data_IF_023152858432
#
_entry.id   IF_023152858432
#
_cell.length_a   1.000
_cell.length_b   1.000
_cell.length_c   1.000
_cell.angle_alpha   90.00
_cell.angle_beta   90.00
_cell.angle_gamma   90.00
#
_symmetry.space_group_name_H-M   'P 1'
#
loop_
_entity.id
_entity.type
_entity.pdbx_description
1 polymer ?
#
# COMPACT_ATOMS: atom_id res chain seq x y z
N UNK A 1 -12.38 27.42 11.20
CA UNK A 1 -12.42 26.47 10.14
C UNK A 1 -11.45 27.67 9.45
N UNK A 2 -10.37 27.71 8.80
CA UNK A 2 -9.82 28.28 7.44
C UNK A 2 -11.05 28.57 7.19
N UNK A 3 -10.79 29.92 6.88
CA UNK A 3 -11.60 30.93 6.08
C UNK A 3 -10.99 30.85 4.78
N UNK A 4 -11.77 29.79 3.50
CA UNK A 4 -10.99 29.35 2.29
C UNK A 4 -11.42 30.70 1.71
N UNK A 5 -10.17 31.73 0.83
CA UNK A 5 -10.69 32.33 -0.31
C UNK A 5 -11.77 32.00 -1.29
N UNK A 6 -11.00 30.65 -2.36
CA UNK A 6 -12.16 29.99 -2.84
C UNK A 6 -13.12 28.72 -2.03
N UNK A 7 -14.17 29.17 -2.52
CA UNK A 7 -15.22 28.01 -2.16
C UNK A 7 -14.78 26.89 -3.02
N UNK A 8 -14.99 25.32 -1.77
CA UNK A 8 -14.68 24.43 -2.83
C UNK A 8 -16.46 24.17 -3.89
N UNK A 9 -17.24 24.52 -4.14
CA UNK A 9 -18.25 24.68 -5.17
C UNK A 9 -18.25 25.18 -6.30
N UNK A 10 -16.91 25.97 -6.07
CA UNK A 10 -16.76 26.94 -7.27
C UNK A 10 -15.58 26.53 -8.44
N UNK A 11 -15.02 24.83 -7.56
CA UNK A 11 -14.11 24.61 -8.03
C UNK A 11 -14.20 23.94 -9.86
N UNK A 12 -13.74 24.42 -10.73
CA UNK A 12 -13.91 23.38 -12.23
C UNK A 12 -13.55 22.06 -12.16
N UNK A 13 -14.45 21.63 -12.64
CA UNK A 13 -14.41 20.00 -12.56
C UNK A 13 -13.27 19.33 -14.03
N UNK A 14 -12.67 18.25 -13.74
CA UNK A 14 -11.75 17.91 -14.27
C UNK A 14 -10.47 19.00 -14.58
N UNK A 15 -10.46 20.36 -13.85
CA UNK A 15 -8.89 20.64 -13.69
C UNK A 15 -8.34 19.90 -13.14
N UNK A 16 -6.99 20.23 -13.76
CA UNK A 16 -5.80 19.35 -12.94
C UNK A 16 -4.79 20.38 -12.60
N UNK A 17 -4.35 19.53 -11.02
CA UNK A 17 -3.43 20.81 -10.59
C UNK A 17 -2.22 19.90 -9.83
N UNK A 18 -0.83 20.82 -10.15
CA UNK A 18 0.27 19.96 -9.79
C UNK A 18 0.84 20.49 -8.81
N UNK A 19 1.23 19.28 -7.76
CA UNK A 19 1.92 19.55 -6.62
C UNK A 19 3.36 18.86 -6.81
N UNK A 20 4.30 19.65 -6.25
CA UNK A 20 5.52 18.98 -6.01
C UNK A 20 5.86 19.26 -4.18
N UNK A 21 6.80 18.26 -4.50
CA UNK A 21 7.15 18.50 -3.17
C UNK A 21 7.96 16.95 -2.47
N UNK A 22 8.64 16.78 -1.16
CA UNK A 22 9.71 15.93 -0.85
C UNK A 22 8.36 14.49 -0.55
N UNK A 23 8.60 13.53 -0.46
CA UNK A 23 7.40 12.25 -0.41
C UNK A 23 7.83 11.85 1.46
N UNK A 24 6.95 12.52 2.40
CA UNK A 24 7.54 12.02 3.86
C UNK A 24 6.47 10.53 3.89
N UNK A 25 5.73 10.04 3.35
CA UNK A 25 4.59 8.91 3.95
C UNK A 25 3.65 8.73 2.47
N UNK A 26 3.61 7.50 2.00
CA UNK A 26 3.00 7.25 1.00
C UNK A 26 2.10 5.49 1.27
N UNK A 27 1.25 5.32 1.11
CA UNK A 27 0.16 4.66 0.97
C UNK A 27 -0.10 4.43 -0.23
N UNK A 28 0.61 3.57 -1.27
CA UNK A 28 -0.14 4.15 -2.83
C UNK A 28 -0.29 2.20 -3.40
N UNK A 29 0.55 1.46 -2.92
CA UNK A 29 0.67 0.01 -3.51
C UNK A 29 -0.64 -0.67 -3.15
N UNK A 30 -1.66 -0.51 -1.96
CA UNK A 30 -2.64 -1.04 -1.63
C UNK A 30 -3.47 0.47 -0.44
N UNK A 31 -4.99 -0.09 -0.20
CA UNK A 31 -5.26 0.83 0.06
C UNK A 31 -5.86 0.82 1.78
N UNK A 32 -5.12 1.46 2.48
CA UNK A 32 -5.67 1.29 3.36
C UNK A 32 -7.04 0.54 4.24
N UNK A 33 -7.23 -0.16 4.48
CA UNK A 33 -8.54 -1.04 5.03
C UNK A 33 -8.50 -2.44 6.29
N UNK A 34 -9.75 -2.77 6.48
CA UNK A 34 -9.57 -3.95 7.33
C UNK A 34 -9.23 -3.02 8.96
N UNK A 35 -8.59 -4.03 9.69
CA UNK A 35 -7.64 -3.48 10.99
C UNK A 35 -6.89 -2.49 10.75
N UNK A 36 -6.52 -2.16 9.53
CA UNK A 36 -5.05 -0.69 9.50
C UNK A 36 -6.27 0.46 9.06
N UNK A 37 -6.95 0.25 8.74
CA UNK A 37 -8.22 1.53 8.61
C UNK A 37 -9.00 1.80 9.94
N UNK A 38 -9.04 0.44 10.65
CA UNK A 38 -9.55 1.01 12.06
C UNK A 38 -7.79 1.81 12.99
N UNK A 39 -7.27 1.26 13.32
CA UNK A 39 -5.69 2.07 13.35
C UNK A 39 -6.01 3.22 13.11
N UNK A 40 -5.89 3.30 11.67
CA UNK A 40 -5.63 4.76 11.43
C UNK A 40 -6.89 5.78 11.76
N UNK A 41 -7.95 5.32 11.54
CA UNK A 41 -9.53 5.90 12.55
C UNK A 41 -9.16 6.72 13.76
N UNK A 42 -8.49 5.42 14.77
CA UNK A 42 -8.22 5.81 16.34
C UNK A 42 -7.01 6.68 16.52
N UNK A 43 -5.98 6.70 15.43
CA UNK A 43 -4.87 7.81 15.60
C UNK A 43 -5.55 8.71 15.11
N UNK A 44 -6.29 9.29 13.79
CA UNK A 44 -6.86 10.18 13.39
C UNK A 44 -7.48 10.68 14.55
N UNK A 45 -8.21 10.36 15.12
CA UNK A 45 -8.97 10.81 16.37
C UNK A 45 -8.40 10.95 17.94
N UNK A 46 -7.39 10.69 17.74
CA UNK A 46 -6.87 10.42 18.85
C UNK A 46 -5.43 11.95 18.86
N UNK A 47 -5.35 12.57 17.66
CA UNK A 47 -4.68 13.80 17.20
C UNK A 47 -5.94 14.72 16.54
N UNK A 48 -7.22 14.79 17.29
CA UNK A 48 -8.03 15.64 17.31
C UNK A 48 -8.83 15.77 15.90
N UNK A 49 -8.34 14.84 14.91
CA UNK A 49 -8.77 14.88 13.54
C UNK A 49 -10.32 15.14 13.76
N UNK A 50 -11.09 15.93 13.38
CA UNK A 50 -12.98 16.18 13.77
C UNK A 50 -13.93 15.11 12.86
N UNK A 51 -13.28 14.86 11.56
CA UNK A 51 -13.71 14.25 10.89
C UNK A 51 -12.15 13.19 10.06
N UNK A 52 -12.39 12.08 10.84
CA UNK A 52 -11.68 10.74 10.27
C UNK A 52 -11.89 9.96 8.66
N UNK A 53 -10.94 9.54 8.21
CA UNK A 53 -11.08 9.05 6.40
C UNK A 53 -11.49 8.01 7.22
N UNK A 54 -13.08 6.79 7.12
CA UNK A 54 -13.60 5.95 7.95
C UNK A 54 -13.71 5.07 6.19
N UNK A 55 -13.43 5.33 5.30
CA UNK A 55 -13.18 4.67 3.80
C UNK A 55 -12.10 4.04 3.44
N UNK A 56 -12.20 2.83 3.23
CA UNK A 56 -10.44 2.19 2.24
C UNK A 56 -10.21 3.58 1.30
N UNK A 57 -8.78 4.23 1.58
CA UNK A 57 -7.94 5.37 1.11
C UNK A 57 -6.68 4.80 0.88
N UNK A 58 -6.06 5.52 -0.15
CA UNK A 58 -5.07 5.76 -0.36
C UNK A 58 -4.47 6.77 0.36
N UNK A 59 -3.02 7.22 0.70
CA UNK A 59 -2.66 8.76 1.31
C UNK A 59 -1.19 8.86 1.08
N UNK A 60 -0.95 9.96 0.85
CA UNK A 60 0.26 11.01 0.30
C UNK A 60 0.34 11.84 1.20
N UNK A 61 1.71 12.38 1.63
CA UNK A 61 1.81 12.95 3.02
C UNK A 61 3.60 13.94 1.77
N UNK A 62 3.63 14.97 1.82
CA UNK A 62 4.71 15.65 1.38
C UNK A 62 5.13 16.68 2.53
N UNK A 63 6.92 17.18 2.20
CA UNK A 63 7.21 17.99 2.63
C UNK A 63 7.56 19.02 2.05
N UNK A 64 7.95 20.17 2.30
CA UNK A 64 8.14 21.21 1.33
C UNK A 64 7.61 21.25 0.29
N UNK A 65 6.04 20.83 0.40
CA UNK A 65 5.48 20.99 -0.71
C UNK A 65 5.20 22.24 -1.45
N UNK A 66 4.77 22.46 -2.30
CA UNK A 66 4.58 24.14 -3.30
C UNK A 66 3.52 23.28 -4.28
N UNK A 67 2.71 24.24 -5.11
CA UNK A 67 1.70 24.09 -5.63
C UNK A 67 2.32 24.68 -6.88
N UNK A 68 2.51 23.81 -8.57
CA UNK A 68 3.15 24.59 -9.54
C UNK A 68 2.05 25.53 -10.23
N UNK A 69 2.07 26.25 -10.45
CA UNK A 69 1.60 27.42 -11.45
C UNK A 69 1.60 26.92 -12.56
N UNK A 70 0.60 26.62 -13.39
CA UNK A 70 0.34 25.99 -14.79
C UNK A 70 0.04 27.32 -15.62
N UNK A 71 -0.53 28.54 -15.18
CA UNK A 71 -0.29 29.65 -16.01
C UNK A 71 1.06 30.49 -16.23
N UNK A 72 1.05 30.25 -17.25
CA UNK A 72 2.41 31.16 -18.13
C UNK A 72 2.95 32.45 -17.08
N UNK A 73 1.56 33.27 -16.88
CA UNK A 73 1.71 34.60 -16.51
C UNK A 73 2.20 34.73 -14.62
N UNK A 74 1.91 33.41 -13.98
CA UNK A 74 2.39 33.50 -12.96
C UNK A 74 1.44 33.24 -12.32
N UNK A 75 0.11 33.66 -12.29
CA UNK A 75 -1.22 33.78 -11.80
C UNK A 75 -1.88 32.68 -11.53
N UNK A 76 -1.91 32.14 -10.38
CA UNK A 76 -2.84 30.88 -9.66
C UNK A 76 -4.39 30.91 -10.03
N UNK A 77 -4.68 29.83 -10.78
CA UNK A 77 -5.69 29.51 -10.65
C UNK A 77 -6.85 29.23 -9.90
N UNK A 78 -8.21 29.34 -9.41
CA UNK A 78 -8.99 29.11 -8.27
C UNK A 78 -8.65 27.75 -8.14
N UNK A 79 -8.63 26.97 -8.33
CA UNK A 79 -8.40 25.38 -7.96
C UNK A 79 -6.78 25.39 -7.66
N UNK A 80 -5.95 26.01 -8.11
CA UNK A 80 -4.22 25.75 -7.85
C UNK A 80 -4.15 27.19 -6.04
N UNK A 81 -5.23 27.85 -6.27
CA UNK A 81 -5.19 28.90 -4.83
C UNK A 81 -6.07 28.04 -3.79
N UNK A 82 -7.43 27.48 -4.18
CA UNK A 82 -7.37 26.08 -3.46
C UNK A 82 -6.63 25.25 -2.54
N UNK A 83 -5.65 24.73 -3.24
CA UNK A 83 -4.99 23.74 -2.99
C UNK A 83 -3.76 24.20 -2.44
N UNK A 84 -3.29 25.61 -2.66
CA UNK A 84 -2.51 26.21 -1.83
C UNK A 84 -2.89 26.47 -0.22
N UNK A 85 -3.81 26.93 -0.10
CA UNK A 85 -4.65 27.22 1.12
C UNK A 85 -4.95 26.31 2.02
N UNK A 86 -4.50 25.28 1.65
CA UNK A 86 -4.97 23.75 1.92
C UNK A 86 -3.45 23.21 2.26
N UNK A 87 -2.33 23.41 2.17
CA UNK A 87 -0.99 23.32 2.37
C UNK A 87 -1.17 23.76 3.90
N UNK A 88 -0.11 23.04 5.19
CA UNK A 88 -0.39 23.47 6.19
C UNK A 88 1.19 23.28 6.88
N UNK A 89 1.62 24.17 7.53
CA UNK A 89 2.76 24.10 7.69
C UNK A 89 3.24 23.08 9.61
N UNK A 90 3.67 22.07 9.37
CA UNK A 90 4.07 20.92 10.29
C UNK A 90 4.81 21.84 11.37
N UNK A 91 3.46 20.94 12.76
CA UNK A 91 3.90 21.71 13.97
C UNK A 91 5.09 20.56 14.49
N UNK A 92 5.19 19.53 14.26
CA UNK A 92 6.15 18.49 15.25
C UNK A 92 6.70 17.59 14.16
N UNK A 93 7.63 16.94 14.94
CA UNK A 93 8.90 15.88 14.09
C UNK A 93 9.69 16.30 13.20
N UNK A 94 10.42 15.64 12.11
CA UNK A 94 12.08 15.50 11.89
C UNK A 94 11.55 16.81 10.46
N UNK A 95 10.45 17.04 10.00
CA UNK A 95 9.73 18.17 9.45
C UNK A 95 9.41 19.68 10.38
N UNK A 96 9.30 19.72 11.16
CA UNK A 96 8.71 21.17 12.18
C UNK A 96 9.15 22.44 11.01
N UNK A 97 8.15 23.32 10.96
CA UNK A 97 8.69 24.46 10.49
C UNK A 97 8.40 24.50 8.91
N UNK A 98 8.10 23.20 8.07
CA UNK A 98 7.79 22.61 6.80
C UNK A 98 6.90 23.01 6.32
N UNK A 99 6.36 23.57 5.68
CA UNK A 99 5.18 23.41 4.30
C UNK A 99 4.75 21.79 3.80
N UNK A 100 4.06 20.89 3.86
CA UNK A 100 3.65 19.73 4.16
C UNK A 100 2.52 20.45 3.37
N UNK A 101 1.77 18.99 3.06
CA UNK A 101 0.78 18.79 2.29
C UNK A 101 0.29 16.83 2.50
N UNK A 102 -0.87 17.28 2.41
CA UNK A 102 -1.48 15.45 2.69
C UNK A 102 -3.00 15.23 2.18
N UNK A 103 -3.23 14.41 1.10
CA UNK A 103 -4.17 14.01 0.82
C UNK A 103 -4.51 12.38 1.16
N UNK A 104 -5.78 12.59 1.58
CA UNK A 104 -6.38 10.81 1.27
C UNK A 104 -7.29 10.87 -0.27
N UNK A 105 -6.84 9.73 -0.98
CA UNK A 105 -7.97 9.46 -1.88
C UNK A 105 -8.32 8.30 -1.43
N UNK A 106 -9.98 8.39 -2.04
CA UNK A 106 -11.03 7.26 -1.60
C UNK A 106 -11.53 7.03 -2.64
N UNK A 107 -11.06 7.01 -3.70
CA UNK A 107 -11.24 6.19 -5.05
C UNK A 107 -10.99 4.58 -4.97
N UNK A 108 -12.04 3.62 -5.77
CA UNK A 108 -11.81 2.60 -5.97
C UNK A 108 -10.91 1.97 -6.66
N UNK A 109 -9.78 3.52 -7.31
CA UNK A 109 -8.93 3.15 -8.05
C UNK A 109 -8.03 3.68 -8.00
N UNK A 110 -6.57 3.21 -7.95
CA UNK A 110 -5.54 3.26 -7.09
C UNK A 110 -4.59 4.47 -7.53
N UNK A 111 -4.09 5.57 -7.77
CA UNK A 111 -3.72 6.60 -8.26
C UNK A 111 -2.61 6.00 -9.66
N UNK A 112 -2.14 6.07 -10.42
CA UNK A 112 -0.84 5.81 -11.73
C UNK A 112 0.39 6.12 -11.00
N UNK A 113 1.28 5.59 -10.97
CA UNK A 113 2.54 5.78 -10.60
C UNK A 113 3.48 6.13 -11.43
N UNK A 114 4.27 6.76 -11.81
CA UNK A 114 4.98 7.15 -12.82
C UNK A 114 6.98 7.59 -12.51
N UNK A 115 7.30 6.32 -12.86
CA UNK A 115 8.95 6.58 -12.42
C UNK A 115 9.71 7.67 -13.93
N UNK A 116 10.87 8.81 -13.59
CA UNK A 116 11.44 9.04 -14.43
C UNK A 116 12.45 8.49 -14.99
N UNK A 117 12.62 8.04 -16.58
CA UNK A 117 13.59 7.83 -17.12
C UNK A 117 14.67 8.79 -17.40
N UNK A 118 15.75 8.23 -17.67
CA UNK A 118 17.19 8.97 -17.82
C UNK A 118 17.15 9.75 -19.24
N UNK A 119 15.84 9.43 -19.68
CA UNK A 119 15.61 10.28 -20.90
C UNK A 119 15.06 11.80 -20.58
N UNK A 120 14.31 11.66 -19.26
CA UNK A 120 13.64 12.63 -18.85
C UNK A 120 11.94 11.81 -19.58
N UNK A 121 11.58 10.85 -19.98
CA UNK A 121 10.53 10.63 -20.31
C UNK A 121 10.10 9.94 -18.95
N UNK A 122 8.78 9.79 -18.95
CA UNK A 122 7.81 8.75 -17.58
C UNK A 122 7.67 7.59 -18.19
N UNK A 123 7.81 6.33 -17.21
CA UNK A 123 7.03 5.52 -17.39
C UNK A 123 6.20 5.15 -16.54
N UNK A 124 5.11 3.94 -16.51
CA UNK A 124 4.00 3.52 -15.52
C UNK A 124 4.93 2.35 -15.00
N UNK A 125 4.96 2.73 -13.65
CA UNK A 125 4.73 1.67 -12.77
C UNK A 125 4.11 1.04 -11.81
N UNK A 126 4.08 -0.66 -12.09
CA UNK A 126 2.98 -1.21 -10.86
C UNK A 126 3.85 -1.48 -9.56
N UNK A 127 3.42 -0.88 -8.21
CA UNK A 127 4.07 -0.55 -7.18
C UNK A 127 3.80 -1.92 -6.15
N UNK A 128 4.61 -2.71 -6.38
CA UNK A 128 4.78 -3.87 -5.14
C UNK A 128 4.87 -3.40 -4.05
N UNK A 129 5.61 -2.47 -3.59
CA UNK A 129 5.62 -1.76 -2.20
C UNK A 129 5.23 -0.14 -2.76
N UNK A 130 5.04 0.36 -0.94
CA UNK A 130 4.55 1.71 -0.60
C UNK A 130 6.21 2.54 -1.16
N UNK A 131 6.64 3.83 -1.66
CA UNK A 131 7.35 3.89 -2.28
C UNK A 131 8.69 4.70 -0.39
N UNK A 132 9.45 5.21 -1.10
CA UNK A 132 10.43 5.50 0.54
C UNK A 132 10.07 6.99 0.57
N UNK A 133 10.11 7.65 1.67
CA UNK A 133 10.68 8.84 2.02
C UNK A 133 11.80 9.72 1.37
N UNK A 134 12.14 10.89 1.31
CA UNK A 134 12.79 11.71 0.72
C UNK A 134 12.88 11.56 -0.94
N UNK A 135 12.05 10.85 -1.41
CA UNK A 135 11.91 10.86 -2.54
C UNK A 135 11.10 12.38 -3.51
N UNK A 136 11.85 13.07 -4.43
CA UNK A 136 10.94 14.12 -4.95
C UNK A 136 10.29 13.24 -5.58
N UNK A 137 8.99 14.37 -5.84
CA UNK A 137 7.39 13.74 -6.49
C UNK A 137 6.65 14.84 -6.81
N UNK A 138 6.07 14.84 -7.77
CA UNK A 138 4.90 15.77 -8.08
C UNK A 138 3.49 14.87 -8.17
N UNK A 139 2.59 15.33 -7.61
CA UNK A 139 1.24 14.71 -7.93
C UNK A 139 0.51 15.70 -8.61
N UNK A 140 -0.08 14.86 -9.31
CA UNK A 140 -1.03 15.20 -10.30
C UNK A 140 -2.64 14.95 -10.03
N UNK A 141 -3.20 16.06 -9.45
CA UNK A 141 -4.51 16.08 -8.71
C UNK A 141 -5.47 16.38 -9.86
N UNK A 142 -6.62 15.90 -9.61
CA UNK A 142 -7.82 16.42 -10.14
C UNK A 142 -8.74 16.44 -9.44
N UNK A 143 -9.83 17.64 -10.03
CA UNK A 143 -11.10 18.33 -9.36
C UNK A 143 -12.21 17.60 -9.60
N UNK A 144 -13.35 16.86 -9.21
CA UNK A 144 -14.42 16.04 -9.48
C UNK A 144 -15.62 16.35 -8.70
N UNK A 145 -16.72 16.35 -9.24
CA UNK A 145 -17.76 16.05 -8.29
C UNK A 145 -18.05 15.01 -8.03
N UNK A 146 -18.34 15.08 -6.59
CA UNK A 146 -19.06 13.18 -5.95
C UNK A 146 -20.44 13.79 -6.31
N UNK A 147 -21.03 12.56 -6.79
CA UNK A 147 -22.42 12.44 -7.07
C UNK A 147 -23.49 12.95 -6.46
N UNK A 148 -23.42 12.90 -5.10
CA UNK A 148 -24.44 13.01 -3.90
C UNK A 148 -23.91 13.86 -3.35
N UNK A 149 -22.93 14.97 -3.61
CA UNK A 149 -22.25 16.08 -3.18
C UNK A 149 -22.29 17.94 -4.00
N UNK A 150 -22.95 18.57 -3.44
CA UNK A 150 -22.55 20.05 -4.17
C UNK A 150 -21.12 20.42 -4.01
N UNK A 151 -20.25 20.37 -3.08
CA UNK A 151 -19.03 20.38 -2.67
C UNK A 151 -17.97 19.62 -4.05
N UNK A 152 -17.29 20.48 -4.48
CA UNK A 152 -16.38 19.84 -5.32
C UNK A 152 -15.06 19.21 -4.84
N UNK A 153 -14.72 17.66 -4.92
CA UNK A 153 -13.35 17.16 -4.59
C UNK A 153 -12.11 17.18 -4.84
N UNK A 154 -10.83 16.65 -4.64
CA UNK A 154 -9.94 16.86 -4.87
C UNK A 154 -9.15 15.44 -4.78
N UNK A 155 -8.82 14.55 -5.79
CA UNK A 155 -8.71 13.42 -5.88
C UNK A 155 -7.18 13.25 -6.25
N UNK A 156 -6.73 12.04 -6.32
CA UNK A 156 -5.26 12.02 -7.08
C UNK A 156 -5.23 10.96 -8.36
N UNK A 157 -4.97 11.89 -9.27
CA UNK A 157 -4.64 10.65 -10.76
C UNK A 157 -3.46 10.26 -10.52
N UNK A 158 -2.28 10.67 -10.80
CA UNK A 158 -1.38 10.34 -10.99
C UNK A 158 0.12 10.67 -9.60
N UNK A 159 0.77 10.04 -9.77
CA UNK A 159 2.21 10.27 -9.10
C UNK A 159 3.26 10.28 -9.82
N UNK A 160 4.40 11.34 -9.96
CA UNK A 160 5.34 11.16 -10.69
C UNK A 160 6.76 11.37 -9.68
N UNK A 161 7.40 10.23 -10.13
CA UNK A 161 8.85 10.69 -9.10
C UNK A 161 9.60 11.05 -10.31
N UNK A 162 10.08 12.18 -9.34
CA UNK A 162 11.23 12.93 -10.33
C UNK A 162 12.62 12.24 -10.30
N UNK A 163 13.15 11.30 -9.63
CA UNK A 163 14.20 10.47 -9.12
C UNK A 163 14.17 9.26 -9.72
N UNK A 164 15.33 8.15 -9.47
CA UNK A 164 14.77 6.70 -9.70
C UNK A 164 14.42 6.13 -8.28
N UNK A 165 13.27 5.29 -8.37
CA UNK A 165 12.27 4.86 -7.62
C UNK A 165 12.85 4.03 -6.50
N UNK A 166 12.67 4.06 -5.25
CA UNK A 166 12.86 3.79 -3.76
C UNK A 166 11.94 3.17 -2.88
N UNK A 167 11.70 1.77 -2.35
CA UNK A 167 10.64 1.37 -1.79
C UNK A 167 11.09 1.47 -0.35
N UNK A 168 9.92 1.49 0.51
CA UNK A 168 9.73 1.28 1.62
C UNK A 168 10.23 0.26 2.67
N UNK A 169 11.13 0.17 3.52
CA UNK A 169 12.01 -1.09 3.83
C UNK A 169 12.61 -1.79 2.67
N UNK A 170 14.19 -2.06 3.05
CA UNK A 170 15.39 -1.90 2.36
C UNK A 170 15.13 -3.06 0.83
N UNK A 171 14.73 -2.20 -0.26
CA UNK A 171 14.99 -3.34 -1.65
C UNK A 171 16.30 -3.15 -1.30
N UNK A 172 16.69 -4.52 -2.27
CA UNK A 172 18.33 -5.26 -2.30
C UNK A 172 18.41 -4.22 -3.94
N UNK A 173 19.20 -3.43 -3.96
CA UNK A 173 19.55 -2.91 -5.40
C UNK A 173 20.29 -3.94 -5.85
N UNK A 174 19.60 -4.55 -6.76
CA UNK A 174 20.56 -5.61 -7.55
C UNK A 174 21.68 -5.30 -8.37
N UNK A 175 21.86 -4.02 -8.91
CA UNK A 175 22.26 -3.43 -9.70
C UNK A 175 23.67 -3.09 -8.82
N UNK A 176 23.45 -2.13 -8.11
CA UNK A 176 24.74 -1.89 -6.86
C UNK A 176 25.32 -3.73 -6.44
N UNK A 177 24.25 -4.18 -6.38
CA UNK A 177 24.60 -6.26 -5.87
C UNK A 177 25.76 -6.56 -6.83
N UNK A 178 25.24 -6.59 -8.16
CA UNK A 178 25.64 -7.26 -9.64
C UNK A 178 26.91 -6.28 -9.55
N UNK A 179 26.99 -4.88 -9.57
CA UNK A 179 28.40 -4.28 -9.49
C UNK A 179 29.69 -4.60 -8.53
N UNK A 180 29.34 -4.95 -7.15
CA UNK A 180 29.96 -6.10 -6.26
C UNK A 180 30.82 -7.24 -6.36
N UNK A 181 29.68 -7.92 -7.79
CA UNK A 181 29.86 -9.32 -8.14
C UNK A 181 29.19 -9.89 -7.05
N UNK A 182 28.05 -9.61 -6.57
CA UNK A 182 26.98 -10.57 -5.84
C UNK A 182 25.64 -10.63 -6.86
N UNK A 183 25.85 -12.41 -6.98
CA UNK A 183 24.31 -12.36 -7.85
C UNK A 183 23.49 -13.27 -7.19
N UNK A 184 22.61 -12.96 -6.97
CA UNK A 184 21.56 -14.05 -6.00
C UNK A 184 20.72 -14.48 -6.87
N UNK A 185 20.91 -15.97 -6.48
CA UNK A 185 20.26 -17.07 -7.00
C UNK A 185 18.76 -16.89 -6.31
N UNK A 186 17.65 -16.20 -7.64
CA UNK A 186 16.32 -16.46 -6.97
C UNK A 186 15.38 -15.44 -6.48
N UNK A 187 14.10 -15.54 -6.26
CA UNK A 187 13.65 -14.03 -5.73
C UNK A 187 13.94 -13.76 -4.60
N UNK A 188 14.58 -12.68 -4.48
CA UNK A 188 14.81 -11.80 -3.06
C UNK A 188 13.34 -11.53 -2.60
N UNK A 189 13.47 -12.01 -1.03
CA UNK A 189 12.38 -11.56 -0.52
C UNK A 189 12.62 -11.49 0.78
N UNK A 190 11.92 -9.69 1.01
CA UNK A 190 12.54 -9.26 2.83
C UNK A 190 11.74 -10.61 3.57
N UNK A 191 12.23 -10.35 4.37
CA UNK A 191 11.36 -11.60 5.55
C UNK A 191 11.28 -10.51 6.93
N UNK A 192 10.16 -10.38 6.97
CA UNK A 192 9.79 -9.47 8.46
C UNK A 192 10.33 -10.01 9.38
N UNK A 193 10.81 -9.37 10.31
CA UNK A 193 11.35 -9.83 12.00
C UNK A 193 10.70 -10.59 12.15
N UNK A 194 9.17 -10.63 12.56
CA UNK A 194 8.22 -11.46 13.18
C UNK A 194 8.04 -12.68 12.05
N UNK A 195 8.30 -12.89 11.18
CA UNK A 195 8.42 -14.05 10.11
C UNK A 195 9.89 -15.00 9.83
N UNK A 196 10.73 -14.26 10.75
CA UNK A 196 12.03 -14.71 10.96
C UNK A 196 12.01 -16.23 11.99
N UNK A 197 12.28 -17.19 11.21
CA UNK A 197 12.61 -18.05 12.24
C UNK A 197 13.23 -18.56 13.42
N UNK A 198 12.62 -18.42 14.14
CA UNK A 198 13.60 -18.37 15.98
C UNK A 198 14.49 -19.41 15.64
N UNK A 199 15.73 -18.85 15.23
CA UNK A 199 17.27 -20.03 15.42
C UNK A 199 17.16 -20.30 17.15
N UNK A 200 16.52 -21.41 17.62
CA UNK A 200 16.44 -21.73 19.18
C UNK A 200 18.37 -22.19 19.23
N UNK A 201 18.55 -20.93 19.64
CA UNK A 201 19.90 -21.13 20.45
C UNK A 201 19.38 -21.78 21.47
N UNK A 202 19.98 -23.29 21.46
CA UNK A 202 20.40 -23.59 22.54
C UNK A 202 21.25 -24.04 22.86
N UNK A 203 22.17 -23.16 23.30
CA UNK A 203 23.10 -23.42 23.95
C UNK A 203 23.17 -23.14 25.52
N UNK A 204 22.72 -24.39 26.47
CA UNK A 204 23.12 -24.11 28.01
C UNK A 204 24.59 -24.44 28.25
N UNK A 205 25.34 -22.98 28.43
CA UNK A 205 26.29 -23.37 28.43
C UNK A 205 26.65 -23.54 30.39
N UNK A 206 26.53 -24.16 31.48
CA UNK A 206 26.75 -24.72 32.70
C UNK A 206 27.78 -24.85 32.79
N UNK A 207 27.85 -23.43 33.69
CA UNK A 207 28.79 -22.91 34.26
C UNK A 207 29.15 -23.71 35.75
N UNK A 208 30.52 -24.71 34.86
CA UNK A 208 31.38 -26.08 35.76
C UNK A 208 32.61 -24.74 36.00
N UNK A 209 32.91 -24.30 37.61
CA UNK A 209 34.03 -23.51 37.71
C UNK A 209 34.84 -24.67 37.88
N UNK A 210 36.50 -24.84 37.56
CA UNK A 210 37.28 -25.02 38.72
C UNK A 210 38.66 -23.86 38.70
N UNK A 211 38.83 -23.76 39.72
CA UNK A 211 40.15 -22.98 39.95
C UNK A 211 40.84 -22.69 39.24
N UNK A 212 41.44 -21.26 38.92
CA UNK A 212 43.01 -20.88 38.67
C UNK A 212 43.84 -20.73 40.19
N UNK A 213 45.13 -20.88 39.53
CA UNK A 213 46.20 -20.24 40.13
C UNK A 213 46.96 -19.81 39.52
N UNK A 214 47.43 -18.49 38.86
CA UNK A 214 48.92 -18.28 38.65
C UNK A 214 49.24 -17.35 37.76
N UNK A 215 48.64 -16.06 37.67
CA UNK A 215 49.61 -14.80 36.94
C UNK A 215 49.90 -14.89 35.32
N UNK A 216 49.12 -13.90 34.98
CA UNK A 216 49.15 -13.23 33.99
C UNK A 216 48.50 -12.08 33.34
N UNK A 217 48.73 -10.62 33.87
CA UNK A 217 47.46 -10.08 32.96
C UNK A 217 48.08 -9.52 31.45
N UNK A 218 47.67 -9.63 30.33
CA UNK A 218 48.18 -8.76 29.51
C UNK A 218 46.77 -8.12 28.88
N UNK A 219 47.37 -6.82 28.86
CA UNK A 219 46.35 -5.51 28.55
C UNK A 219 46.42 -5.74 26.69
N UNK A 220 45.11 -5.28 26.12
CA UNK A 220 45.15 -4.38 24.95
C UNK A 220 44.48 -5.99 23.96
N UNK A 221 43.41 -5.72 23.27
CA UNK A 221 42.64 -6.57 22.20
C UNK A 221 42.94 -6.39 20.69
N UNK A 222 43.50 -7.31 20.07
CA UNK A 222 43.46 -7.84 18.89
C UNK A 222 43.22 -9.25 18.55
N UNK A 223 43.01 -10.50 18.02
CA UNK A 223 43.39 -11.63 17.76
C UNK A 223 44.41 -11.42 16.53
N UNK A 224 45.61 -11.54 16.68
CA UNK A 224 45.97 -12.25 15.11
C UNK A 224 45.96 -13.62 14.45
N UNK A 225 45.66 -13.98 12.84
CA UNK A 225 45.46 -15.22 12.99
C UNK A 225 46.65 -15.67 12.58
N UNK A 226 46.73 -16.96 13.37
CA UNK A 226 47.70 -18.31 12.46
C UNK A 226 47.27 -19.58 12.99
N UNK A 227 48.12 -20.38 12.68
CA UNK A 227 48.63 -20.32 11.32
C UNK A 227 47.88 -21.75 10.33
N UNK A 228 48.50 -21.76 9.15
CA UNK A 228 48.10 -22.68 7.92
C UNK A 228 48.95 -24.02 8.91
N UNK A 229 47.49 -25.48 7.73
CA UNK A 229 48.11 -26.72 7.69
C UNK A 229 47.56 -26.93 6.54
N UNK A 230 48.82 -27.46 5.75
CA UNK A 230 49.03 -28.00 4.07
C UNK A 230 47.86 -29.15 4.05
N UNK A 231 47.92 -29.25 3.08
CA UNK A 231 47.50 -30.08 1.76
C UNK A 231 47.75 -31.65 1.88
N UNK A 232 46.79 -32.62 1.41
CA UNK A 232 47.06 -33.92 1.34
C UNK A 232 46.36 -34.02 0.24
N UNK A 233 46.75 -34.70 -1.37
CA UNK A 233 45.99 -34.92 -2.50
C UNK A 233 45.98 -36.61 -2.41
N UNK A 234 44.59 -37.18 -2.94
CA UNK A 234 44.78 -38.13 -3.03
C UNK A 234 43.38 -38.67 -4.64
N UNK A 235 44.09 -39.22 -5.48
CA UNK A 235 43.82 -39.24 -6.63
C UNK A 235 43.27 -40.52 -7.21
N UNK A 236 42.01 -40.15 -8.09
CA UNK A 236 41.23 -41.44 -8.50
C UNK A 236 40.86 -42.95 -8.09
N UNK A 237 39.58 -43.36 -8.37
CA UNK A 237 39.00 -44.47 -8.78
C UNK A 237 37.57 -44.52 -9.46
N UNK A 238 37.38 -44.64 -10.52
CA UNK A 238 36.42 -44.12 -11.28
C UNK A 238 36.37 -45.78 -11.72
N UNK A 239 33.99 -46.07 -11.23
CA UNK A 239 33.94 -47.72 -11.63
C UNK A 239 32.17 -47.30 -11.82
N UNK A 240 31.46 -47.71 -12.50
CA UNK A 240 30.12 -47.41 -13.70
C UNK A 240 28.94 -48.26 -12.52
N UNK A 241 27.40 -47.86 -12.02
CA UNK A 241 26.72 -48.62 -11.86
C UNK A 241 25.63 -47.62 -12.48
N UNK A 242 25.10 -48.14 -13.37
CA UNK A 242 23.55 -47.81 -13.44
C UNK A 242 22.48 -47.27 -12.61
N UNK A 243 21.74 -46.57 -13.37
CA UNK A 243 20.48 -45.87 -13.10
C UNK A 243 19.46 -46.61 -12.53
N UNK A 244 19.06 -46.62 -11.33
CA UNK A 244 17.66 -46.77 -10.78
C UNK A 244 16.62 -46.19 -10.87
N UNK A 245 15.76 -46.55 -11.89
CA UNK A 245 14.30 -46.35 -12.02
C UNK A 245 13.69 -45.70 -10.62
N UNK A 246 13.31 -44.67 -9.94
CA UNK A 246 12.44 -43.98 -9.08
C UNK A 246 11.26 -43.43 -9.80
N UNK A 247 10.16 -44.63 -9.79
CA UNK A 247 9.09 -44.22 -10.07
C UNK A 247 8.43 -43.54 -9.10
N UNK A 248 8.00 -42.29 -9.44
CA UNK A 248 7.31 -40.88 -9.18
C UNK A 248 5.91 -41.54 -9.10
N UNK A 249 5.52 -41.55 -8.05
CA UNK A 249 4.02 -41.56 -7.04
C UNK A 249 3.48 -40.63 -8.48
N UNK A 250 2.16 -40.75 -9.08
CA UNK A 250 1.05 -40.08 -9.94
C UNK A 250 0.66 -39.28 -9.09
N UNK A 251 1.35 -37.63 -9.26
CA UNK A 251 0.23 -36.63 -9.17
C UNK A 251 -0.87 -37.01 -9.54
N UNK A 252 -1.83 -35.80 -8.85
CA UNK A 252 -3.69 -35.80 -9.15
C UNK A 252 -3.25 -35.26 -10.48
N UNK A 253 -4.09 -34.88 -11.63
CA UNK A 253 -3.75 -34.26 -12.78
C UNK A 253 -4.44 -32.95 -12.58
N UNK A 254 -3.62 -32.18 -13.32
CA UNK A 254 -3.81 -30.59 -13.77
C UNK A 254 -4.44 -30.62 -14.58
N UNK A 255 -6.08 -30.18 -13.79
CA UNK A 255 -7.25 -29.85 -14.81
C UNK A 255 -6.57 -28.57 -15.51
N UNK A 256 -6.70 -28.61 -17.00
CA UNK A 256 -6.48 -27.90 -17.79
C UNK A 256 -7.10 -26.67 -18.03
N UNK A 257 -6.94 -25.83 -18.49
CA UNK A 257 -7.41 -24.38 -17.84
C UNK A 257 -8.97 -24.35 -19.79
N UNK A 258 -8.63 -25.21 -20.61
CA UNK A 258 -9.54 -25.81 -21.27
C UNK A 258 -10.83 -26.29 -20.74
N UNK A 259 -10.67 -27.48 -19.27
CA UNK A 259 -11.53 -27.97 -18.76
C UNK A 259 -12.11 -26.89 -17.65
N UNK A 260 -11.21 -26.33 -17.08
CA UNK A 260 -11.66 -25.22 -16.25
C UNK A 260 -12.91 -23.99 -16.43
N UNK A 261 -12.23 -23.41 -18.19
CA UNK A 261 -13.80 -22.76 -18.66
C UNK A 261 -14.96 -23.62 -19.08
N UNK A 262 -14.66 -25.05 -19.90
CA UNK A 262 -15.42 -25.33 -20.06
C UNK A 262 -16.79 -25.77 -18.39
N UNK A 263 -15.91 -25.74 -17.42
CA UNK A 263 -16.98 -26.08 -15.90
C UNK A 263 -17.56 -24.56 -15.88
N UNK A 264 -16.77 -23.45 -15.90
CA UNK A 264 -17.40 -22.57 -15.72
C UNK A 264 -18.32 -22.09 -16.54
N UNK A 265 -18.58 -22.47 -17.60
CA UNK A 265 -19.67 -22.05 -18.98
C UNK A 265 -20.50 -22.84 -18.24
N UNK A 266 -20.57 -24.32 -18.22
CA UNK A 266 -21.36 -25.19 -17.81
C UNK A 266 -22.06 -24.86 -16.44
N UNK A 267 -21.71 -24.18 -15.24
CA UNK A 267 -22.02 -23.63 -13.97
C UNK A 267 -22.95 -21.93 -14.55
N UNK A 268 -22.47 -21.14 -15.08
CA UNK A 268 -23.21 -19.96 -15.81
C UNK A 268 -24.92 -20.76 -16.75
N UNK A 269 -24.24 -21.74 -17.30
CA UNK A 269 -25.44 -21.91 -18.09
C UNK A 269 -26.68 -22.22 -17.00
N UNK A 270 -26.08 -23.57 -16.54
CA UNK A 270 -27.00 -23.73 -15.21
C UNK A 270 -27.87 -22.69 -14.29
N UNK A 271 -27.13 -21.45 -13.57
CA UNK A 271 -27.63 -20.22 -13.44
C UNK A 271 -28.33 -19.70 -14.24
N UNK A 272 -28.26 -19.37 -15.50
CA UNK A 272 -28.78 -18.93 -15.80
C UNK A 272 -30.50 -19.50 -16.56
N UNK A 273 -30.81 -21.15 -16.56
CA UNK A 273 -31.84 -21.89 -16.76
C UNK A 273 -32.23 -21.77 -15.44
N UNK A 274 -31.37 -21.28 -14.05
CA UNK A 274 -32.48 -21.58 -12.60
C UNK A 274 -33.09 -19.71 -12.89
N UNK A 275 -32.79 -19.00 -13.34
CA UNK A 275 -33.48 -17.93 -13.19
C UNK A 275 -34.11 -17.70 -14.21
N UNK A 276 -34.30 -17.99 -15.56
CA UNK A 276 -35.25 -18.82 -16.51
C UNK A 276 -36.43 -19.38 -15.52
N UNK A 277 -36.15 -19.91 -14.99
CA UNK A 277 -37.47 -21.23 -14.09
C UNK A 277 -37.45 -20.58 -12.86
N UNK A 278 -37.16 -19.29 -12.39
CA UNK A 278 -37.53 -18.58 -11.00
C UNK A 278 -38.86 -17.45 -11.41
N UNK A 279 -39.33 -17.56 -12.54
CA UNK A 279 -40.84 -16.61 -13.19
C UNK A 279 -42.16 -17.18 -12.44
N UNK A 280 -41.80 -17.40 -10.80
CA UNK A 280 -42.97 -18.10 -10.64
C UNK A 280 -42.86 -16.73 -8.71
N UNK A 281 -44.09 -16.05 -9.01
CA UNK A 281 -44.33 -15.19 -7.71
C UNK A 281 -44.10 -15.93 -6.32
N UNK A 282 -43.13 -15.23 -5.55
CA UNK A 282 -43.34 -15.65 -4.20
C UNK A 282 -42.50 -15.01 -3.08
N UNK A 283 -42.20 -13.28 -3.67
CA UNK A 283 -41.22 -12.70 -2.38
C UNK A 283 -42.04 -11.74 -1.70
N UNK A 284 -41.62 -12.00 -0.33
CA UNK A 284 -42.30 -11.33 0.52
C UNK A 284 -43.01 -9.98 0.29
N UNK A 285 -42.14 -9.48 -0.68
CA UNK A 285 -42.33 -7.90 -0.77
C UNK A 285 -42.48 -6.98 -1.60
N UNK A 286 -43.79 -8.18 -2.71
CA UNK A 286 -44.50 -7.37 -3.72
C UNK A 286 -45.81 -7.11 -2.96
N UNK A 287 -46.07 -6.22 -2.30
CA UNK A 287 -46.84 -5.37 -2.36
C UNK A 287 -47.85 -4.53 -3.80
N UNK A 288 -48.80 -4.91 -3.81
CA UNK A 288 -49.96 -4.40 -5.18
C UNK A 288 -49.60 -2.72 -4.34
N UNK A 289 -49.81 -1.85 -5.76
CA UNK A 289 -49.54 -0.19 -5.22
C UNK A 289 -51.08 0.11 -4.72
N UNK A 290 -50.74 0.53 -3.90
CA UNK A 290 -52.42 0.93 -3.36
C UNK A 290 -51.98 1.34 -1.36
N UNK A 291 -51.31 0.73 -0.75
CA UNK A 291 -51.14 1.04 0.68
C UNK A 291 -50.08 1.70 1.42
N UNK A 292 -50.03 3.07 1.01
CA UNK A 292 -49.75 3.98 1.89
C UNK A 292 -49.55 3.94 3.09
N UNK A 293 -49.14 4.07 4.58
CA UNK A 293 -49.26 3.65 5.91
C UNK A 293 -49.70 5.22 6.05
N UNK A 294 -49.36 6.15 5.53
CA UNK A 294 -49.70 7.42 5.58
C UNK A 294 -51.04 8.43 5.64
N UNK A 295 -51.68 7.50 5.24
CA UNK A 295 -53.33 7.59 4.61
C UNK A 295 -54.61 7.46 5.52
N UNK A 296 -54.47 7.21 6.76
CA UNK A 296 -56.02 6.74 7.35
C UNK A 296 -56.36 8.20 8.19
N UNK A 297 -57.81 7.91 7.95
CA UNK A 297 -59.02 9.09 8.93
C UNK A 297 -58.69 9.05 10.20
N UNK A 298 -58.90 9.70 10.84
CA UNK A 298 -59.10 9.87 12.47
C UNK A 298 -60.17 8.86 13.31
N UNK A 299 -59.84 7.96 13.76
CA UNK A 299 -60.92 7.03 14.50
C UNK A 299 -61.38 8.05 15.46
N UNK A 300 -63.04 8.19 15.53
CA UNK A 300 -63.34 8.47 17.14
C UNK A 300 -63.31 7.59 18.17
N UNK A 301 -62.93 8.28 19.46
CA UNK A 301 -62.97 7.55 20.33
C UNK A 301 -62.28 7.24 21.04
N UNK A 302 -61.13 8.37 21.71
CA UNK A 302 -60.56 8.32 23.07
C UNK A 302 -60.64 9.33 23.85
N UNK A 303 -61.59 9.44 24.86
CA UNK A 303 -61.52 10.47 25.65
C UNK A 303 -60.61 10.46 26.76
N UNK A 304 -59.68 11.96 26.97
CA UNK A 304 -58.78 11.98 28.06
C UNK A 304 -59.64 12.38 29.22
N UNK A 305 -59.41 11.44 30.38
CA UNK A 305 -59.46 11.90 31.68
C UNK A 305 -58.55 11.64 32.18
N UNK A 306 -58.07 12.60 33.28
CA UNK A 306 -56.92 12.76 33.72
C UNK A 306 -55.39 13.03 34.24
#
# INVERSE_FOLDING_TARGET
MANRTVPAERLKEGSVILVSGNLTFSRLAAPISGQALAESVARQKAQGRLYPTTAPHTTVTLTNARVIISDPSGVPTPEETFVQESLYTSKSGDNAGQIGYSIDNTGAILPTVLERNEDGTYSQIILERDLAPGLDVTLVLNVFKPKDYEKRGIGIQQVLVNEPVKFYGGGLDMAALAARGIVISGPVRTVNAEDAPQAAVAHTATVGAPSLPGNTVIENGLPLPGPTVAASVAEVHAAPVTPVHVQTPAQPGVESEAQKIARLEQELAATRAAAVNSGTGNSPFDAAPGDSPWNQPPVPGIQYQG
#
